data_IF_914517518728
#
_entry.id   IF_914517518728
#
_cell.length_a   1.000
_cell.length_b   1.000
_cell.length_c   1.000
_cell.angle_alpha   90.00
_cell.angle_beta   90.00
_cell.angle_gamma   90.00
#
_symmetry.space_group_name_H-M   'P 1'
#
loop_
_entity.id
_entity.type
_entity.pdbx_description
1 polymer ?
#
# COMPACT_ATOMS: atom_id res chain seq x y z
N UNK A 1 -7.74 -29.66 10.35
CA UNK A 1 -8.75 -30.64 9.43
C UNK A 1 -9.37 -30.75 8.42
N UNK A 2 -9.13 -31.79 8.22
CA UNK A 2 -9.05 -31.82 6.55
C UNK A 2 -10.28 -32.50 6.05
N UNK A 3 -11.33 -31.59 6.09
CA UNK A 3 -12.73 -31.74 5.87
C UNK A 3 -12.34 -32.40 4.05
N UNK A 4 -12.06 -33.65 3.78
CA UNK A 4 -12.43 -34.03 2.53
C UNK A 4 -13.87 -33.20 2.03
N UNK A 5 -13.60 -32.21 1.00
CA UNK A 5 -14.66 -31.80 0.95
C UNK A 5 -15.76 -33.10 -0.62
N UNK A 6 -16.98 -33.27 -0.41
CA UNK A 6 -17.45 -34.46 -1.10
C UNK A 6 -17.65 -34.12 -2.72
N UNK A 7 -17.02 -34.73 -3.45
CA UNK A 7 -17.67 -34.38 -5.32
C UNK A 7 -19.08 -34.38 -5.23
N UNK A 8 -19.18 -33.13 -5.77
CA UNK A 8 -20.54 -32.57 -5.63
C UNK A 8 -20.79 -32.52 -7.31
N UNK A 9 -21.83 -33.14 -8.05
CA UNK A 9 -22.18 -32.31 -9.64
C UNK A 9 -20.90 -32.85 -10.30
N UNK A 10 -20.49 -31.44 -11.19
CA UNK A 10 -19.32 -31.40 -11.44
C UNK A 10 -18.09 -30.75 -10.96
N UNK A 11 -18.68 -30.53 -9.42
CA UNK A 11 -17.09 -30.73 -8.96
C UNK A 11 -16.13 -31.71 -9.02
N UNK A 12 -14.58 -31.28 -8.48
CA UNK A 12 -13.36 -31.89 -8.93
C UNK A 12 -12.23 -31.19 -7.96
N UNK A 13 -11.97 -31.88 -6.68
CA UNK A 13 -11.28 -31.38 -5.92
C UNK A 13 -9.74 -30.87 -6.36
N UNK A 14 -9.25 -32.01 -7.36
CA UNK A 14 -8.12 -31.96 -8.40
C UNK A 14 -8.02 -30.72 -9.34
N UNK A 15 -9.18 -30.46 -9.46
CA UNK A 15 -8.94 -28.96 -10.59
C UNK A 15 -9.21 -27.89 -9.42
N UNK A 16 -9.42 -28.04 -8.36
CA UNK A 16 -9.07 -26.87 -7.54
C UNK A 16 -7.67 -26.34 -7.58
N UNK A 17 -7.67 -25.12 -8.28
CA UNK A 17 -6.30 -24.33 -7.86
C UNK A 17 -6.47 -22.79 -7.47
N UNK A 18 -5.64 -22.29 -6.67
CA UNK A 18 -5.88 -21.09 -6.24
C UNK A 18 -6.09 -19.98 -7.24
N UNK A 19 -6.60 -19.19 -7.60
CA UNK A 19 -7.13 -18.36 -8.73
C UNK A 19 -6.61 -17.00 -7.90
N UNK A 20 -5.75 -16.51 -7.03
CA UNK A 20 -5.37 -15.17 -6.72
C UNK A 20 -3.85 -15.30 -6.78
N UNK A 21 -4.09 -13.76 -7.67
CA UNK A 21 -2.97 -12.87 -7.75
C UNK A 21 -1.71 -12.43 -6.81
N UNK A 22 -1.86 -12.92 -5.31
CA UNK A 22 -1.27 -11.95 -4.44
C UNK A 22 -0.96 -12.88 -3.47
N UNK A 23 0.31 -12.91 -3.30
CA UNK A 23 1.23 -14.18 -2.30
C UNK A 23 2.07 -13.12 -1.12
N UNK A 24 2.12 -13.83 -0.64
CA UNK A 24 2.95 -13.55 1.13
C UNK A 24 3.92 -14.50 1.17
N UNK A 25 4.96 -14.03 1.60
CA UNK A 25 5.59 -14.53 2.60
C UNK A 25 6.39 -13.76 3.72
N UNK A 26 6.64 -14.30 4.76
CA UNK A 26 6.87 -13.92 6.13
C UNK A 26 8.06 -14.40 7.61
N UNK A 27 9.23 -13.97 7.64
CA UNK A 27 9.82 -14.52 8.63
C UNK A 27 8.78 -14.41 10.43
N UNK A 28 8.80 -15.94 11.01
CA UNK A 28 7.84 -15.77 12.16
C UNK A 28 8.59 -15.57 13.09
N UNK A 29 10.36 -15.36 13.36
CA UNK A 29 11.03 -14.63 13.71
C UNK A 29 10.92 -12.75 13.81
N UNK A 30 10.34 -12.43 12.97
CA UNK A 30 10.35 -10.92 12.66
C UNK A 30 11.52 -10.82 11.92
N UNK A 31 12.75 -11.55 11.95
CA UNK A 31 14.01 -10.82 11.50
C UNK A 31 14.05 -10.50 10.59
N UNK A 32 14.45 -9.14 9.56
CA UNK A 32 14.91 -9.07 8.29
C UNK A 32 16.05 -9.71 7.48
N UNK A 33 15.79 -10.17 6.50
CA UNK A 33 17.06 -10.77 5.56
C UNK A 33 16.52 -10.46 4.06
N UNK A 34 17.34 -10.19 3.26
CA UNK A 34 16.87 -10.28 2.18
C UNK A 34 16.46 -11.76 1.46
N UNK A 35 16.60 -12.72 1.74
CA UNK A 35 16.18 -14.01 1.09
C UNK A 35 14.40 -14.26 1.05
N UNK A 36 13.70 -13.52 2.22
CA UNK A 36 12.69 -13.01 2.02
C UNK A 36 12.23 -12.31 1.12
N UNK A 37 12.97 -11.25 0.58
CA UNK A 37 12.61 -11.00 -0.59
C UNK A 37 12.46 -11.82 -1.98
N UNK A 38 13.96 -11.87 -2.13
CA UNK A 38 14.30 -13.35 -3.17
C UNK A 38 13.06 -14.16 -3.26
N UNK A 39 12.57 -14.73 -1.83
CA UNK A 39 11.10 -15.53 -1.55
C UNK A 39 9.92 -14.58 -2.30
N UNK A 40 9.73 -13.74 -2.18
CA UNK A 40 8.62 -12.89 -2.22
C UNK A 40 8.43 -12.49 -3.89
N UNK A 41 10.53 -12.80 -4.66
CA UNK A 41 10.18 -12.47 -5.84
C UNK A 41 9.84 -13.64 -6.69
N UNK A 42 10.36 -15.08 -5.93
CA UNK A 42 10.34 -16.46 -6.46
C UNK A 42 8.42 -16.51 -6.58
N UNK A 43 7.81 -16.36 -5.29
CA UNK A 43 6.19 -16.56 -5.68
C UNK A 43 5.82 -15.24 -6.85
N UNK A 44 5.98 -14.49 -6.75
CA UNK A 44 5.26 -13.02 -8.18
C UNK A 44 5.52 -13.97 -9.28
N UNK A 45 6.97 -14.53 -9.72
CA UNK A 45 7.21 -15.03 -10.82
C UNK A 45 6.48 -16.61 -11.13
N UNK A 46 6.14 -17.13 -10.28
CA UNK A 46 5.16 -18.48 -9.84
C UNK A 46 3.56 -17.96 -10.24
N UNK A 47 3.40 -16.72 -9.78
CA UNK A 47 2.11 -16.24 -9.89
C UNK A 47 1.75 -15.62 -11.59
N UNK A 48 2.86 -15.63 -12.88
CA UNK A 48 3.24 -14.96 -14.06
C UNK A 48 1.90 -15.85 -14.37
N UNK A 49 1.56 -16.59 -14.72
CA UNK A 49 -0.08 -17.24 -15.00
C UNK A 49 -1.21 -16.68 -14.88
N UNK A 50 -1.29 -15.83 -13.30
CA UNK A 50 -2.28 -14.69 -13.16
C UNK A 50 -1.97 -13.54 -13.62
N UNK A 51 -1.46 -13.18 -14.07
CA UNK A 51 -1.16 -11.65 -14.89
C UNK A 51 -1.85 -11.85 -16.27
N UNK A 52 -1.92 -10.49 -17.46
CA UNK A 52 -2.09 -9.95 -18.16
C UNK A 52 -1.04 -9.73 -18.98
N UNK A 53 -1.18 -9.35 -20.21
CA UNK A 53 -0.80 -8.72 -21.22
C UNK A 53 -1.71 -7.93 -22.41
N UNK A 54 -1.19 -6.92 -22.87
CA UNK A 54 -2.37 -5.95 -23.42
C UNK A 54 -1.48 -6.71 -24.87
N UNK A 55 -1.55 -5.48 -26.61
CA UNK A 55 -0.85 -5.38 -27.31
C UNK A 55 0.23 -5.96 -27.46
N UNK A 56 0.93 -5.50 -26.55
CA UNK A 56 2.79 -5.71 -26.52
C UNK A 56 2.55 -6.92 -25.10
N UNK A 57 3.09 -8.10 -25.74
CA UNK A 57 3.28 -9.00 -24.89
C UNK A 57 4.27 -8.80 -23.74
N UNK A 58 4.78 -7.89 -23.76
CA UNK A 58 6.21 -7.59 -22.73
C UNK A 58 5.28 -6.30 -21.62
N UNK A 59 4.55 -6.01 -22.25
CA UNK A 59 3.63 -4.66 -21.27
C UNK A 59 2.60 -5.82 -20.37
N UNK A 60 2.57 -5.85 -19.34
CA UNK A 60 1.68 -6.21 -18.16
C UNK A 60 1.00 -5.30 -17.69
N UNK A 61 -0.11 -5.94 -16.93
CA UNK A 61 -1.04 -5.35 -16.54
C UNK A 61 -0.89 -4.96 -15.05
N UNK A 62 0.27 -5.32 -14.57
CA UNK A 62 0.82 -4.65 -13.71
C UNK A 62 1.21 -6.06 -12.32
N UNK A 63 2.61 -5.68 -12.00
CA UNK A 63 3.30 -6.29 -10.51
C UNK A 63 3.88 -5.27 -10.10
N UNK A 64 4.19 -5.95 -8.22
CA UNK A 64 4.62 -4.93 -7.60
C UNK A 64 4.93 -6.30 -6.29
N UNK A 65 5.85 -5.18 -5.49
CA UNK A 65 5.46 -5.95 -4.19
C UNK A 65 5.84 -4.90 -2.54
N UNK A 66 5.20 -5.36 -1.90
CA UNK A 66 4.97 -4.43 -0.50
C UNK A 66 6.10 -5.15 0.52
N UNK A 67 7.10 -4.40 1.11
CA UNK A 67 7.52 -4.61 2.18
C UNK A 67 8.03 -3.64 3.08
N UNK A 68 8.47 -4.49 4.48
CA UNK A 68 8.74 -3.34 5.34
C UNK A 68 10.36 -2.73 4.80
N UNK A 69 10.43 -0.92 4.91
CA UNK A 69 11.73 -0.30 4.81
C UNK A 69 12.82 -0.57 4.99
N UNK A 70 13.42 -1.19 4.49
CA UNK A 70 15.42 -1.09 4.19
C UNK A 70 15.69 -0.56 5.19
N UNK A 71 15.80 -0.12 5.88
CA UNK A 71 16.27 1.39 7.05
C UNK A 71 18.02 1.34 7.22
N UNK A 72 18.58 0.22 6.62
CA UNK A 72 19.80 0.10 6.90
C UNK A 72 20.25 0.38 5.22
N UNK A 73 19.75 0.13 3.91
CA UNK A 73 20.06 0.38 2.79
C UNK A 73 19.72 1.66 2.80
N UNK A 74 18.68 2.26 2.92
CA UNK A 74 18.48 4.08 2.94
C UNK A 74 19.24 4.80 3.56
N UNK A 75 19.82 4.92 5.07
CA UNK A 75 20.63 4.96 5.59
C UNK A 75 22.14 5.39 5.29
N UNK A 76 22.43 4.07 4.17
CA UNK A 76 23.91 4.84 3.41
C UNK A 76 23.54 5.28 2.45
N UNK A 77 22.05 5.45 1.57
CA UNK A 77 21.77 6.39 0.71
C UNK A 77 22.10 7.78 1.03
N UNK A 78 21.24 7.95 2.32
CA UNK A 78 21.21 9.75 3.06
C UNK A 78 22.57 10.04 3.92
N UNK A 79 23.16 8.74 4.16
CA UNK A 79 25.14 9.14 4.11
C UNK A 79 25.79 9.58 2.98
N UNK A 80 25.51 9.37 2.36
CA UNK A 80 26.29 9.62 0.77
C UNK A 80 25.72 11.11 -0.32
N UNK A 81 24.68 11.81 1.18
CA UNK A 81 23.73 12.71 0.58
C UNK A 81 23.99 13.68 1.74
N UNK A 82 25.13 13.59 2.64
CA UNK A 82 25.23 13.92 4.13
C UNK A 82 24.26 14.04 4.80
N UNK A 83 23.31 13.89 4.96
CA UNK A 83 21.86 13.33 5.76
C UNK A 83 21.91 12.51 6.15
N UNK A 84 21.45 13.01 7.66
CA UNK A 84 21.48 12.04 8.85
C UNK A 84 20.26 11.98 9.39
N UNK A 85 19.78 10.98 9.71
CA UNK A 85 18.60 11.20 10.40
C UNK A 85 18.48 9.51 11.50
N UNK A 86 18.16 8.97 12.81
CA UNK A 86 17.56 8.22 13.37
C UNK A 86 16.55 7.55 12.80
N UNK A 87 15.51 7.85 12.50
CA UNK A 87 13.95 7.87 12.30
C UNK A 87 13.66 9.01 11.09
N UNK A 88 12.80 7.81 9.93
CA UNK A 88 12.54 8.57 8.53
C UNK A 88 11.25 7.93 8.21
N UNK A 89 10.61 8.30 7.83
CA UNK A 89 9.70 7.90 6.57
C UNK A 89 10.18 8.12 5.31
N UNK A 90 10.06 7.17 4.23
CA UNK A 90 9.88 7.10 2.32
C UNK A 90 8.90 7.65 1.59
N UNK A 91 8.71 8.18 0.85
CA UNK A 91 7.81 8.31 -0.07
C UNK A 91 8.30 7.74 -1.65
N UNK A 92 7.35 7.05 -1.91
CA UNK A 92 7.76 6.53 -3.46
C UNK A 92 6.49 6.99 -4.11
N UNK A 93 7.12 7.58 -5.60
CA UNK A 93 6.23 9.13 -5.98
C UNK A 93 6.74 8.64 -7.61
N UNK A 94 5.76 8.88 -8.16
CA UNK A 94 5.43 8.49 -9.52
C UNK A 94 5.43 10.24 -10.17
N UNK A 95 5.97 10.38 -11.06
CA UNK A 95 5.99 11.59 -11.66
C UNK A 95 6.38 12.91 -10.93
N UNK A 96 5.71 14.35 -10.81
CA UNK A 96 6.24 15.32 -10.00
C UNK A 96 7.71 15.97 -10.28
N UNK A 97 7.54 16.29 -11.57
CA UNK A 97 8.80 16.75 -12.35
C UNK A 97 8.41 18.06 -12.29
N UNK A 98 9.23 19.63 -11.27
CA UNK A 98 8.70 20.66 -11.13
C UNK A 98 8.06 20.83 -10.21
N UNK A 99 7.62 19.79 -9.44
CA UNK A 99 6.41 19.82 -8.14
C UNK A 99 6.86 20.04 -6.65
N UNK A 100 8.91 20.02 -7.09
CA UNK A 100 9.35 19.62 -5.55
C UNK A 100 9.17 19.99 -4.78
N UNK A 101 9.06 21.59 -5.39
CA UNK A 101 8.90 23.17 -4.12
C UNK A 101 7.58 22.68 -3.74
N UNK A 102 6.63 22.67 -4.46
CA UNK A 102 4.95 22.41 -3.81
C UNK A 102 5.00 21.21 -2.86
N UNK A 103 5.72 20.41 -3.20
CA UNK A 103 5.84 18.73 -2.07
C UNK A 103 6.44 19.20 -0.98
N UNK A 104 8.15 19.87 -0.79
CA UNK A 104 8.38 19.97 0.20
C UNK A 104 7.76 21.45 1.16
N UNK A 105 7.26 22.11 0.32
CA UNK A 105 6.09 23.04 1.24
C UNK A 105 5.12 22.28 2.35
N UNK A 106 4.55 21.34 1.56
CA UNK A 106 3.65 20.33 2.52
C UNK A 106 4.26 19.87 3.14
N UNK A 107 5.41 19.22 3.03
CA UNK A 107 6.09 18.08 4.38
C UNK A 107 6.39 19.45 5.36
N UNK A 108 7.01 20.52 4.69
CA UNK A 108 7.49 21.92 5.97
C UNK A 108 6.00 22.47 6.85
N UNK A 109 4.83 22.44 6.44
CA UNK A 109 3.77 23.28 6.67
C UNK A 109 3.13 21.94 7.73
N UNK A 110 3.41 20.90 7.74
CA UNK A 110 3.20 19.72 8.68
C UNK A 110 4.51 19.49 9.59
N UNK A 111 5.58 20.04 9.52
CA UNK A 111 6.01 20.76 10.85
C UNK A 111 7.30 19.13 11.02
N UNK A 112 7.59 19.15 9.58
CA UNK A 112 8.50 17.73 8.72
C UNK A 112 9.62 18.73 8.21
N UNK A 113 10.85 17.85 8.25
CA UNK A 113 11.43 18.28 7.06
C UNK A 113 12.34 17.21 5.92
N UNK A 114 12.55 17.97 4.41
CA UNK A 114 12.74 17.01 3.99
C UNK A 114 14.59 16.72 3.69
N UNK A 115 14.49 15.51 4.29
CA UNK A 115 16.07 14.99 4.17
C UNK A 115 17.00 14.77 3.15
N UNK A 116 16.19 14.51 1.87
CA UNK A 116 16.65 14.66 0.51
C UNK A 116 15.58 14.00 -0.66
N UNK A 117 16.01 14.17 -1.67
CA UNK A 117 15.46 13.54 -3.04
C UNK A 117 16.15 12.09 -3.58
N UNK A 118 16.03 11.19 -4.24
CA UNK A 118 16.63 10.14 -4.66
C UNK A 118 15.81 9.41 -6.10
N UNK A 119 16.65 9.72 -7.08
CA UNK A 119 15.72 9.13 -8.57
C UNK A 119 15.91 7.58 -7.99
N UNK A 120 15.27 6.20 -7.97
CA UNK A 120 14.96 5.70 -8.09
C UNK A 120 15.58 4.83 -8.92
N UNK A 121 16.88 3.86 -8.97
CA UNK A 121 17.47 2.97 -10.10
C UNK A 121 16.67 2.09 -10.71
N UNK A 122 16.13 2.44 -12.33
CA UNK A 122 15.91 1.68 -13.08
C UNK A 122 16.17 1.53 -14.49
N UNK A 123 15.91 0.05 -14.60
CA UNK A 123 16.69 -0.21 -15.87
C UNK A 123 15.15 -0.60 -17.01
N UNK A 124 14.45 0.53 -17.78
CA UNK A 124 13.70 0.85 -18.80
C UNK A 124 13.82 -0.42 -19.87
N UNK A 125 15.17 -0.94 -20.23
CA UNK A 125 15.08 -1.90 -21.39
C UNK A 125 14.76 -3.24 -20.56
N UNK A 126 14.22 -3.40 -19.37
CA UNK A 126 13.13 -4.40 -19.38
C UNK A 126 11.89 -4.93 -19.01
N UNK A 127 11.32 -3.70 -19.68
CA UNK A 127 9.93 -3.34 -19.67
C UNK A 127 9.65 -3.48 -21.10
N UNK A 128 8.61 -3.70 -21.42
CA UNK A 128 7.89 -3.19 -23.03
C UNK A 128 7.69 -1.59 -23.85
N UNK A 129 7.82 -2.03 -24.58
CA UNK A 129 7.18 -0.62 -25.39
C UNK A 129 6.46 0.05 -24.75
N UNK A 130 5.09 -0.11 -24.27
CA UNK A 130 4.07 0.14 -23.87
C UNK A 130 4.29 0.62 -22.63
N UNK A 131 4.84 -0.13 -21.57
CA UNK A 131 4.94 0.60 -20.46
C UNK A 131 6.02 1.32 -20.21
N UNK A 132 7.17 1.65 -21.09
CA UNK A 132 8.26 2.12 -21.50
C UNK A 132 7.47 3.76 -21.37
N UNK A 133 6.73 3.69 -22.43
CA UNK A 133 6.13 5.13 -23.47
C UNK A 133 5.26 6.05 -22.32
N UNK A 134 4.67 5.08 -21.57
CA UNK A 134 3.93 6.01 -20.31
C UNK A 134 4.51 5.58 -18.89
N UNK A 135 6.27 5.39 -18.85
CA UNK A 135 6.84 5.28 -17.50
C UNK A 135 6.56 6.34 -16.75
N UNK A 136 6.45 6.39 -15.74
CA UNK A 136 6.42 7.84 -15.05
C UNK A 136 7.95 8.29 -14.51
N UNK A 137 8.52 8.93 -14.06
CA UNK A 137 9.90 9.45 -13.31
C UNK A 137 9.31 9.11 -12.09
N UNK A 138 10.58 8.19 -11.46
CA UNK A 138 10.40 7.19 -10.14
C UNK A 138 10.90 7.69 -8.87
N UNK A 139 10.74 8.07 -8.23
CA UNK A 139 11.92 9.14 -7.17
C UNK A 139 11.27 8.69 -5.95
N UNK A 140 11.95 8.47 -4.85
CA UNK A 140 11.91 9.07 -3.35
C UNK A 140 12.29 9.68 -2.57
N UNK A 141 11.55 10.03 -1.41
CA UNK A 141 11.40 11.48 -0.69
C UNK A 141 11.63 10.86 0.84
N UNK A 142 12.73 11.28 1.27
CA UNK A 142 12.74 10.81 2.70
C UNK A 142 12.71 12.26 3.80
N UNK A 143 12.02 11.90 4.69
CA UNK A 143 10.79 12.80 5.49
C UNK A 143 11.27 12.25 6.90
N UNK A 144 12.16 13.18 7.31
CA UNK A 144 12.06 13.36 9.17
C UNK A 144 11.04 14.25 9.61
N UNK A 145 10.47 13.87 11.06
CA UNK A 145 10.44 14.98 11.99
C UNK A 145 11.56 16.28 12.57
N UNK A 146 11.02 17.33 12.38
CA UNK A 146 11.68 18.38 13.20
C UNK A 146 12.17 18.17 14.15
N UNK A 147 13.44 17.96 14.90
CA UNK A 147 14.01 17.97 16.20
C UNK A 147 13.76 18.69 17.01
N UNK A 148 12.39 19.07 17.57
CA UNK A 148 12.27 19.63 18.98
C UNK A 148 13.10 18.65 19.87
N UNK A 149 14.13 19.53 20.39
CA UNK A 149 15.19 18.92 21.16
C UNK A 149 14.56 18.41 22.84
N UNK A 150 13.23 18.33 22.55
CA UNK A 150 12.32 17.70 23.51
C UNK A 150 11.88 15.93 24.20
N UNK A 151 13.07 15.19 22.88
CA UNK A 151 12.55 13.66 22.79
C UNK A 151 13.54 13.15 23.87
N UNK A 152 14.25 13.42 24.36
CA UNK A 152 15.46 12.73 24.90
C UNK A 152 15.24 12.03 26.18
N UNK A 153 13.76 12.29 26.84
CA UNK A 153 13.19 11.38 27.96
C UNK A 153 12.21 10.50 28.10
N UNK A 154 12.29 9.83 26.96
CA UNK A 154 11.55 8.78 26.86
C UNK A 154 12.00 7.06 26.83
N UNK A 155 13.32 7.17 27.05
CA UNK A 155 13.70 5.84 27.84
C UNK A 155 12.92 5.31 28.43
N UNK A 156 12.03 3.93 29.00
CA UNK A 156 11.33 3.58 29.87
C UNK A 156 9.93 3.97 30.29
N UNK A 157 9.37 3.49 29.60
CA UNK A 157 7.91 2.98 29.78
C UNK A 157 7.72 2.01 28.88
N UNK A 158 7.21 0.86 29.94
CA UNK A 158 6.40 -0.43 29.36
C UNK A 158 5.16 -0.29 28.26
N UNK A 159 5.54 -0.49 26.93
CA UNK A 159 4.73 -0.93 25.45
C UNK A 159 3.55 -0.86 26.05
N UNK A 160 2.49 -0.36 26.61
CA UNK A 160 1.03 -0.99 26.96
C UNK A 160 0.24 -0.32 25.24
N UNK A 161 -0.13 -1.58 24.86
CA UNK A 161 -0.96 -1.54 23.69
C UNK A 161 -2.22 -0.65 23.84
N UNK A 162 -2.49 -0.22 24.37
CA UNK A 162 -3.62 0.93 24.84
C UNK A 162 -2.73 2.01 24.67
N UNK A 163 -1.62 2.56 24.43
CA UNK A 163 -1.18 3.62 24.12
C UNK A 163 -1.12 4.22 22.41
N UNK A 164 -1.27 2.94 22.05
CA UNK A 164 -1.40 3.69 20.34
C UNK A 164 -3.07 4.03 20.24
N UNK A 165 -3.98 3.26 20.68
CA UNK A 165 -5.29 3.92 20.72
C UNK A 165 -5.53 5.93 21.47
N UNK A 166 -4.01 5.85 22.07
CA UNK A 166 -4.74 7.34 22.35
C UNK A 166 -3.32 8.27 21.54
N UNK A 167 -2.67 8.02 21.00
CA UNK A 167 -2.14 8.87 20.38
C UNK A 167 -1.21 9.56 20.59
N UNK A 168 -0.29 8.75 21.67
CA UNK A 168 1.27 8.83 22.47
C UNK A 168 1.99 8.25 22.17
N UNK A 169 2.02 7.34 20.91
CA UNK A 169 2.98 6.87 20.60
C UNK A 169 3.57 7.39 19.39
N UNK A 170 5.09 7.61 19.24
CA UNK A 170 6.01 8.82 18.83
C UNK A 170 5.65 8.26 17.41
N UNK A 171 6.19 7.11 17.40
CA UNK A 171 5.81 5.85 15.63
C UNK A 171 4.32 6.31 15.29
N UNK A 172 3.30 5.98 16.05
CA UNK A 172 2.37 6.08 15.19
C UNK A 172 1.45 7.18 15.05
N UNK A 173 2.17 8.65 15.92
CA UNK A 173 2.46 9.62 15.70
C UNK A 173 2.69 10.27 14.22
N UNK A 174 3.91 10.12 13.83
CA UNK A 174 4.66 10.17 12.62
C UNK A 174 3.87 9.51 11.49
N UNK A 175 3.84 8.10 11.69
CA UNK A 175 3.29 7.41 10.55
C UNK A 175 1.52 8.43 10.11
N UNK A 176 0.84 8.58 11.03
CA UNK A 176 -0.12 8.91 10.86
C UNK A 176 0.17 10.89 10.33
N UNK A 177 1.22 11.69 10.44
CA UNK A 177 1.70 12.84 10.05
C UNK A 177 2.03 12.51 8.22
N UNK A 178 2.55 11.74 8.24
CA UNK A 178 3.60 10.79 6.53
C UNK A 178 1.58 10.33 5.95
N UNK A 179 0.75 10.23 6.62
CA UNK A 179 -0.44 9.81 5.69
C UNK A 179 -1.34 11.64 5.26
N UNK A 180 -1.14 12.32 6.11
CA UNK A 180 -1.15 13.26 6.31
C UNK A 180 -0.73 13.93 4.87
N UNK A 181 0.14 14.20 4.98
CA UNK A 181 1.69 14.90 4.00
C UNK A 181 1.07 14.33 2.83
N UNK A 182 1.02 12.81 2.42
CA UNK A 182 0.65 12.13 1.23
C UNK A 182 -0.57 12.52 0.51
N UNK A 183 -1.65 12.78 1.42
CA UNK A 183 -3.01 13.20 1.14
C UNK A 183 -2.95 15.01 0.97
N UNK A 184 -2.43 15.45 1.30
CA UNK A 184 -1.76 16.84 0.73
C UNK A 184 -1.08 16.97 -0.07
N UNK A 185 0.31 16.79 -0.56
CA UNK A 185 1.17 16.20 -2.11
C UNK A 185 -0.06 15.60 -2.99
N UNK A 186 -0.89 14.93 -2.44
CA UNK A 186 -1.58 14.73 -3.92
C UNK A 186 -2.92 15.78 -3.74
N UNK A 187 -3.46 16.27 -3.20
CA UNK A 187 -3.98 17.57 -3.99
C UNK A 187 -3.44 18.68 -4.66
N UNK A 188 -2.42 18.80 -3.65
CA UNK A 188 -1.20 20.33 -4.06
C UNK A 188 -0.66 20.23 -5.31
N UNK A 189 -0.54 19.18 -5.71
CA UNK A 189 0.10 18.44 -7.27
C UNK A 189 -0.50 18.34 -8.02
N UNK A 190 -0.41 17.90 -9.51
CA UNK A 190 -1.30 17.71 -10.47
C UNK A 190 -0.77 16.12 -11.39
N UNK A 191 0.48 15.97 -11.06
CA UNK A 191 0.91 14.94 -12.02
C UNK A 191 1.82 14.09 -11.20
N UNK A 192 1.73 14.44 -9.64
CA UNK A 192 2.30 13.11 -8.59
C UNK A 192 1.04 12.29 -8.42
N UNK A 193 1.74 11.09 -8.53
CA UNK A 193 1.26 9.83 -7.85
C UNK A 193 2.15 9.17 -6.46
N UNK A 194 1.76 9.34 -5.62
CA UNK A 194 2.19 8.65 -3.89
C UNK A 194 1.93 7.17 -3.82
N UNK A 195 2.72 6.45 -4.48
CA UNK A 195 2.42 4.93 -4.32
C UNK A 195 3.12 4.56 -2.62
N UNK A 196 3.57 5.19 -2.02
CA UNK A 196 3.36 4.52 -0.39
C UNK A 196 4.67 6.18 0.31
N UNK A 197 3.91 6.22 1.25
CA UNK A 197 4.55 7.18 2.65
C UNK A 197 4.39 6.64 3.92
N UNK A 198 5.54 5.94 4.08
CA UNK A 198 5.41 5.60 5.48
C UNK A 198 6.60 5.47 6.07
N UNK A 199 6.81 5.01 7.41
CA UNK A 199 8.08 5.18 8.17
C UNK A 199 8.65 3.60 8.08
N UNK A 200 7.63 2.40 7.90
CA UNK A 200 7.30 1.04 8.24
C UNK A 200 7.53 0.29 6.61
N UNK A 201 6.37 0.61 5.94
CA UNK A 201 6.74 -0.32 4.45
C UNK A 201 6.85 0.82 3.50
N UNK A 202 7.19 -0.17 1.86
CA UNK A 202 8.00 0.29 0.94
C UNK A 202 7.07 -0.12 -0.46
N UNK A 203 6.54 0.36 -1.17
CA UNK A 203 5.72 -0.47 -2.63
C UNK A 203 6.67 0.09 -3.75
N UNK A 204 7.09 -0.90 -4.39
CA UNK A 204 7.28 -1.57 -5.69
C UNK A 204 6.55 -2.11 -6.49
N UNK A 205 6.50 -0.62 -7.59
CA UNK A 205 5.47 -1.84 -8.57
C UNK A 205 5.62 -1.09 -10.20
N UNK A 206 4.54 -1.63 -10.99
CA UNK A 206 4.39 -0.76 -12.25
C UNK A 206 3.76 -1.77 -12.96
N UNK A 207 3.97 -1.46 -13.96
CA UNK A 207 3.42 -1.86 -15.55
C UNK A 207 3.88 -2.88 -16.16
N UNK A 208 4.30 -3.93 -15.12
CA UNK A 208 5.73 -5.21 -15.08
C UNK A 208 4.68 -6.45 -15.65
N UNK A 209 5.37 -7.13 -16.33
CA UNK A 209 5.19 -8.83 -15.69
C UNK A 209 5.98 -8.98 -14.16
N UNK A 210 5.39 -10.42 -14.00
CA UNK A 210 6.40 -11.09 -12.61
C UNK A 210 7.98 -11.10 -12.57
N UNK A 211 8.22 -11.24 -14.18
CA UNK A 211 9.39 -11.24 -14.53
C UNK A 211 10.12 -10.09 -14.34
N UNK A 212 10.03 -9.14 -14.33
CA UNK A 212 10.39 -7.76 -14.95
C UNK A 212 10.44 -7.11 -14.00
N UNK A 213 9.76 -7.38 -12.91
CA UNK A 213 9.90 -6.26 -11.06
C UNK A 213 11.54 -6.11 -11.04
N UNK A 214 12.15 -7.60 -10.77
CA UNK A 214 13.28 -7.29 -10.27
C UNK A 214 14.35 -6.90 -11.29
N UNK A 215 14.20 -6.64 -12.45
CA UNK A 215 15.20 -6.47 -13.66
C UNK A 215 14.90 -5.19 -14.15
N UNK A 216 14.02 -4.49 -13.43
CA UNK A 216 13.34 -3.60 -13.69
C UNK A 216 13.70 -2.18 -12.54
N UNK A 217 14.09 -2.98 -10.85
CA UNK A 217 14.20 -2.31 -10.18
C UNK A 217 15.60 -3.11 -9.50
N UNK A 218 16.67 -2.50 -9.66
CA UNK A 218 18.18 -3.06 -8.86
C UNK A 218 17.73 -2.86 -7.92
N UNK A 219 17.50 -2.21 -6.99
CA UNK A 219 17.05 -1.62 -5.33
C UNK A 219 17.00 -3.73 -4.97
N UNK A 220 15.83 -4.16 -5.55
CA UNK A 220 15.65 -5.77 -4.99
C UNK A 220 16.99 -6.37 -4.93
N UNK A 221 17.17 -6.49 -5.90
CA UNK A 221 19.20 -7.23 -6.04
C UNK A 221 20.18 -6.76 -4.65
N UNK A 222 19.69 -6.14 -4.13
CA UNK A 222 20.75 -5.65 -3.27
C UNK A 222 21.12 -6.43 -1.78
N UNK A 223 21.88 -7.31 -1.83
CA UNK A 223 21.70 -8.08 -0.62
C UNK A 223 21.50 -7.08 0.79
N UNK A 224 21.64 -5.51 0.88
CA UNK A 224 21.11 -4.71 1.80
C UNK A 224 19.86 -4.45 1.75
N UNK A 225 18.92 -4.73 0.88
CA UNK A 225 17.35 -4.66 0.82
C UNK A 225 16.65 -6.06 1.63
N UNK A 226 16.81 -5.77 2.84
CA UNK A 226 16.23 -6.86 3.76
C UNK A 226 15.07 -6.46 4.49
N UNK A 227 13.59 -7.58 4.38
CA UNK A 227 12.68 -7.24 5.23
C UNK A 227 12.14 -8.61 5.70
N UNK A 228 11.31 -8.45 7.02
CA UNK A 228 10.37 -9.48 7.87
C UNK A 228 9.84 -10.03 6.95
N UNK A 229 8.93 -9.13 5.80
CA UNK A 229 8.33 -10.10 5.22
C UNK A 229 8.04 -9.08 3.81
N UNK A 230 7.25 -10.18 2.89
CA UNK A 230 7.11 -9.43 1.14
C UNK A 230 5.39 -9.85 0.73
N UNK A 231 4.92 -8.78 0.28
CA UNK A 231 3.68 -9.23 -0.28
C UNK A 231 3.66 -8.87 -1.53
N UNK A 232 3.41 -10.03 -2.50
CA UNK A 232 3.39 -9.34 -4.07
C UNK A 232 2.60 -9.63 -4.62
N UNK A 233 1.99 -9.03 -5.69
CA UNK A 233 0.92 -8.71 -6.61
C UNK A 233 1.21 -9.28 -8.02
N UNK A 234 0.25 -9.81 -8.85
CA UNK A 234 0.59 -9.53 -10.03
C UNK A 234 -0.91 -9.77 -10.84
N UNK A 235 -1.08 -8.50 -11.70
CA UNK A 235 -2.53 -7.96 -11.71
C UNK A 235 -2.94 -8.90 -12.85
N UNK A 236 -4.16 -8.89 -12.75
CA UNK A 236 -5.23 -8.83 -13.95
C UNK A 236 -6.22 -7.65 -13.94
N UNK A 237 -6.38 -7.38 -15.35
CA UNK A 237 -6.86 -6.02 -14.94
C UNK A 237 -8.69 -6.30 -15.77
N UNK A 238 -9.44 -6.50 -15.17
CA UNK A 238 -10.72 -6.95 -15.73
C UNK A 238 -11.49 -5.57 -16.06
N UNK A 239 -11.84 -4.34 -15.19
CA UNK A 239 -12.61 -3.24 -15.14
C UNK A 239 -11.75 -1.94 -15.38
N UNK A 240 -10.64 -1.92 -15.47
CA UNK A 240 -10.20 -0.77 -15.76
C UNK A 240 -8.64 -1.00 -16.71
N UNK A 241 -8.25 0.48 -17.50
CA UNK A 241 -7.23 0.30 -17.77
C UNK A 241 -6.30 0.07 -17.05
N UNK A 242 -5.23 -0.67 -17.46
CA UNK A 242 -3.56 -0.93 -16.19
C UNK A 242 -3.20 0.34 -16.95
N UNK A 243 -2.66 0.94 -15.61
CA UNK A 243 -1.81 2.04 -15.50
C UNK A 243 -0.52 1.70 -14.42
N UNK A 244 0.44 2.51 -14.08
CA UNK A 244 1.80 2.46 -13.77
C UNK A 244 0.45 2.75 -11.93
N UNK A 245 -0.07 3.59 -11.75
CA UNK A 245 -0.68 4.19 -10.41
C UNK A 245 -1.39 2.35 -9.91
N UNK A 246 -2.19 1.77 -10.80
CA UNK A 246 -3.46 0.89 -10.67
C UNK A 246 -2.73 -0.38 -10.60
N UNK A 247 -1.17 -0.45 -10.36
CA UNK A 247 -1.10 -1.75 -10.30
C UNK A 247 -0.17 -2.00 -8.38
N UNK A 248 -0.74 -2.95 -8.28
CA UNK A 248 -0.94 -3.75 -6.96
C UNK A 248 0.98 -3.87 -6.67
N UNK A 249 0.50 -3.80 -5.70
CA UNK A 249 0.23 -4.08 -4.02
C UNK A 249 -0.18 -2.38 -4.26
N UNK A 250 -1.06 -1.60 -3.49
CA UNK A 250 -1.09 -0.21 -3.05
C UNK A 250 -0.60 -0.41 -1.71
N UNK A 251 -1.17 1.00 -0.82
CA UNK A 251 0.12 1.33 0.44
C UNK A 251 -0.30 0.03 1.34
N UNK A 252 -1.65 -0.17 1.72
CA UNK A 252 -1.58 -1.18 2.99
C UNK A 252 -2.51 -2.55 2.39
N UNK A 253 -3.00 -2.50 0.92
CA UNK A 253 -3.51 -3.99 0.59
C UNK A 253 -3.12 -4.42 -0.72
N UNK A 254 -3.22 -5.65 -0.55
CA UNK A 254 -2.82 -6.21 -2.02
C UNK A 254 -4.69 -7.37 -2.36
N UNK A 255 -5.21 -6.94 -3.38
CA UNK A 255 -6.35 -7.34 -3.67
C UNK A 255 -6.56 -7.99 -4.91
N UNK A 256 -7.26 -8.90 -5.09
CA UNK A 256 -7.63 -9.80 -6.29
C UNK A 256 -9.29 -9.96 -6.95
N UNK A 257 -9.73 -9.48 -6.09
CA UNK A 257 -11.21 -9.40 -6.29
C UNK A 257 -12.24 -8.28 -6.88
N UNK A 258 -13.13 -8.42 -7.20
CA UNK A 258 -14.20 -7.20 -7.50
C UNK A 258 -15.24 -6.60 -5.98
N UNK A 259 -15.30 -5.49 -5.95
CA UNK A 259 -16.52 -5.15 -4.76
C UNK A 259 -17.89 -4.89 -5.59
N UNK A 260 -18.44 -5.68 -5.37
CA UNK A 260 -19.88 -5.67 -6.03
C UNK A 260 -20.37 -4.40 -5.56
N UNK A 261 -20.68 -3.84 -4.18
CA UNK A 261 -21.38 -2.87 -3.80
C UNK A 261 -20.26 -1.48 -3.98
N UNK A 262 -19.65 -0.86 -4.61
CA UNK A 262 -18.57 -0.05 -4.75
C UNK A 262 -18.64 1.11 -4.31
N UNK A 263 -20.15 1.12 -5.73
CA UNK A 263 -20.38 2.66 -5.90
C UNK A 263 -21.79 2.76 -4.99
N UNK A 264 -22.31 2.26 -4.70
CA UNK A 264 -23.31 2.49 -3.29
C UNK A 264 -22.79 2.80 -2.11
N UNK A 265 -21.14 1.91 -1.59
CA UNK A 265 -20.43 2.64 -0.63
C UNK A 265 -19.91 3.84 -0.70
N UNK A 266 -19.34 4.41 -1.88
CA UNK A 266 -18.76 5.46 -2.11
C UNK A 266 -19.74 6.63 -2.03
N UNK A 267 -20.99 6.94 -2.61
CA UNK A 267 -22.13 7.25 -2.38
C UNK A 267 -22.50 7.49 -0.99
N UNK A 268 -22.32 6.19 -0.42
CA UNK A 268 -22.57 6.35 1.19
C UNK A 268 -21.62 7.34 2.04
N UNK A 269 -20.31 6.95 1.93
CA UNK A 269 -18.78 7.44 2.37
C UNK A 269 -19.41 8.95 1.95
N UNK A 270 -19.49 9.57 0.75
CA UNK A 270 -19.53 10.71 0.48
C UNK A 270 -20.22 11.22 0.80
N UNK A 271 -21.47 11.11 1.32
CA UNK A 271 -22.63 11.77 2.34
C UNK A 271 -22.27 11.93 3.64
N UNK A 272 -21.45 11.35 4.01
CA UNK A 272 -20.57 11.11 5.83
C UNK A 272 -19.55 12.16 5.54
N UNK A 273 -19.17 12.04 4.60
CA UNK A 273 -17.92 12.81 4.74
C UNK A 273 -17.86 14.28 5.47
N UNK A 274 -18.76 14.67 5.39
CA UNK A 274 -18.99 16.25 5.87
C UNK A 274 -19.58 16.27 7.51
N UNK A 275 -19.61 15.37 8.13
CA UNK A 275 -20.15 14.89 9.16
C UNK A 275 -19.04 13.73 10.04
N UNK A 276 -17.83 13.44 9.03
CA UNK A 276 -16.63 12.94 10.29
C UNK A 276 -16.28 13.74 10.96
N UNK A 277 -15.97 13.13 12.64
CA UNK A 277 -15.31 13.19 13.62
C UNK A 277 -14.02 12.20 13.67
N UNK A 278 -12.93 12.86 14.75
CA UNK A 278 -11.92 11.93 15.01
C UNK A 278 -10.87 12.79 15.70
N UNK A 279 -11.04 12.04 16.63
CA UNK A 279 -10.39 12.62 18.42
C UNK A 279 -8.74 12.41 17.56
N UNK A 280 -8.56 11.73 16.96
CA UNK A 280 -7.15 11.15 16.57
C UNK A 280 -6.32 12.46 15.60
N UNK A 281 -7.52 13.16 14.52
CA UNK A 281 -6.93 13.75 13.62
C UNK A 281 -7.49 15.06 14.23
N UNK A 282 -8.77 15.62 14.90
CA UNK A 282 -9.01 17.14 15.09
C UNK A 282 -8.92 17.44 13.72
N UNK A 283 -8.63 18.79 14.06
CA UNK A 283 -8.78 19.69 13.18
C UNK A 283 -7.73 19.11 11.48
N UNK A 284 -7.03 18.47 11.46
CA UNK A 284 -6.38 17.85 10.41
C UNK A 284 -7.25 16.99 9.75
N UNK A 285 -8.28 16.27 10.31
CA UNK A 285 -9.05 15.58 9.24
C UNK A 285 -9.67 16.24 8.24
N UNK A 286 -9.89 17.60 7.81
CA UNK A 286 -10.01 18.37 6.95
C UNK A 286 -9.14 18.76 5.68
N UNK A 287 -7.94 17.64 6.52
CA UNK A 287 -6.73 18.12 4.95
C UNK A 287 -6.96 16.53 4.52
N UNK A 288 -7.49 15.83 4.89
CA UNK A 288 -7.20 14.62 4.07
C UNK A 288 -8.86 14.18 3.16
N UNK A 289 -9.64 15.31 3.53
CA UNK A 289 -11.07 14.53 2.40
C UNK A 289 -10.75 15.21 0.99
N UNK A 290 -11.33 14.97 0.29
CA UNK A 290 -12.27 13.78 0.04
C UNK A 290 -11.48 11.83 0.33
N UNK A 291 -12.00 11.50 1.13
CA UNK A 291 -11.42 10.29 1.60
C UNK A 291 -11.01 9.34 -0.14
N UNK A 292 -11.81 9.49 -1.06
CA UNK A 292 -11.98 8.17 -2.35
C UNK A 292 -11.99 9.60 -3.15
N UNK A 293 -11.14 9.48 -4.13
CA UNK A 293 -11.36 10.16 -5.64
C UNK A 293 -12.48 9.63 -6.62
N UNK A 294 -12.46 10.27 -7.44
CA UNK A 294 -13.01 9.44 -8.51
C UNK A 294 -12.07 8.84 -9.73
N UNK A 295 -12.68 7.91 -10.56
CA UNK A 295 -11.92 7.34 -11.11
C UNK A 295 -11.06 6.49 -10.59
N UNK A 296 -10.29 6.43 -9.21
CA UNK A 296 -10.11 4.83 -8.94
C UNK A 296 -10.47 3.72 -9.25
N UNK A 297 -9.71 2.68 -8.88
CA UNK A 297 -10.17 1.19 -8.80
C UNK A 297 -11.10 0.81 -7.68
N UNK A 298 -11.84 -0.21 -7.40
CA UNK A 298 -12.21 -0.73 -6.60
C UNK A 298 -11.46 -1.08 -5.05
N UNK A 299 -10.44 -1.73 -5.50
CA UNK A 299 -8.92 -1.66 -4.14
C UNK A 299 -8.52 -0.22 -3.78
N UNK A 300 -8.27 0.50 -4.97
CA UNK A 300 -7.33 1.46 -4.50
C UNK A 300 -8.54 2.65 -3.62
N UNK A 301 -9.61 2.61 -3.66
CA UNK A 301 -10.79 2.68 -3.04
C UNK A 301 -11.35 2.37 -1.85
N UNK A 302 -10.60 1.13 -1.67
CA UNK A 302 -11.18 -0.03 -0.50
C UNK A 302 -9.49 0.93 0.30
N UNK A 303 -8.25 0.72 -0.02
CA UNK A 303 -7.01 1.07 0.26
C UNK A 303 -7.38 2.36 1.32
N UNK A 304 -7.52 3.18 0.41
CA UNK A 304 -7.98 4.55 1.00
C UNK A 304 -8.80 4.88 2.32
N UNK A 305 -9.57 3.86 2.02
CA UNK A 305 -10.51 3.80 3.14
C UNK A 305 -9.80 3.04 4.47
N UNK A 306 -9.11 2.11 4.19
CA UNK A 306 -8.35 0.91 5.51
C UNK A 306 -7.28 1.89 6.25
N UNK A 307 -6.64 2.43 5.01
CA UNK A 307 -5.72 3.90 5.99
C UNK A 307 -6.16 4.48 6.25
N UNK A 308 -7.39 5.49 6.28
CA UNK A 308 -7.78 6.26 6.91
C UNK A 308 -8.08 5.80 8.33
N UNK A 309 -8.73 4.12 8.23
CA UNK A 309 -9.51 3.62 9.79
C UNK A 309 -8.57 3.38 10.89
N UNK A 310 -7.10 2.97 9.98
CA UNK A 310 -5.94 2.44 10.47
C UNK A 310 -5.18 3.56 11.24
N UNK A 311 -5.20 4.62 10.64
CA UNK A 311 -4.86 6.13 10.69
C UNK A 311 -5.10 6.84 12.17
N UNK A 312 -6.94 6.48 11.95
CA UNK A 312 -7.38 7.37 13.14
C UNK A 312 -7.26 6.18 14.47
N UNK A 313 -6.12 5.23 14.24
CA UNK A 313 -5.88 4.17 15.92
C UNK A 313 -6.41 3.12 15.73
N UNK A 314 -7.47 2.73 14.49
CA UNK A 314 -7.79 1.29 14.62
C UNK A 314 -6.99 0.09 14.36
N UNK A 315 -6.82 -0.60 15.05
CA UNK A 315 -5.55 -2.28 14.33
C UNK A 315 -5.89 -2.54 12.79
N UNK A 316 -5.11 -3.30 12.36
CA UNK A 316 -5.51 -3.58 10.89
C UNK A 316 -6.43 -4.70 10.94
N UNK A 317 -6.50 -5.28 11.73
CA UNK A 317 -7.46 -6.67 11.82
C UNK A 317 -8.97 -6.05 11.68
N UNK A 318 -8.75 -5.30 12.98
CA UNK A 318 -10.59 -4.72 13.08
C UNK A 318 -10.91 -3.53 12.14
N UNK A 319 -9.82 -2.78 11.44
CA UNK A 319 -10.17 -2.02 10.31
C UNK A 319 -10.82 -3.24 9.25
N UNK A 320 -10.12 -4.15 8.71
CA UNK A 320 -10.33 -5.12 7.62
C UNK A 320 -11.81 -5.44 8.30
N UNK A 321 -12.26 -6.05 9.59
CA UNK A 321 -13.17 -6.49 9.69
C UNK A 321 -14.24 -5.86 9.80
N UNK A 322 -14.28 -4.19 9.98
CA UNK A 322 -15.16 -3.12 9.55
C UNK A 322 -15.41 -2.53 7.74
N UNK A 323 -14.93 -2.94 6.91
CA UNK A 323 -14.36 -2.90 5.92
C UNK A 323 -14.78 -4.21 4.94
N UNK A 324 -14.61 -5.65 5.54
CA UNK A 324 -15.15 -6.43 5.05
C UNK A 324 -16.34 -7.72 5.80
N UNK A 325 -17.75 -7.26 5.84
CA UNK A 325 -18.64 -7.65 6.27
C UNK A 325 -19.06 -9.04 6.08
N UNK A 326 -19.71 -9.83 7.46
CA UNK A 326 -20.14 -10.99 8.15
C UNK A 326 -22.02 -10.91 7.17
N UNK A 327 -21.86 -12.38 6.79
CA UNK A 327 -23.12 -12.51 6.24
C UNK A 327 -24.04 -12.89 7.10
N UNK A 328 -25.13 -12.28 6.86
CA UNK A 328 -26.35 -12.39 8.10
C UNK A 328 -26.89 -13.84 7.79
N UNK A 329 -26.28 -14.32 6.71
CA UNK A 329 -27.15 -15.36 6.20
C UNK A 329 -25.84 -16.81 5.70
N UNK A 330 -25.91 -17.71 7.09
CA UNK A 330 -24.83 -19.09 7.27
C UNK A 330 -24.85 -19.52 6.35
N UNK A 331 -25.72 -19.86 5.22
CA UNK A 331 -26.12 -20.61 3.90
C UNK A 331 -25.52 -19.88 2.53
N UNK A 332 -25.55 -18.82 2.65
CA UNK A 332 -25.36 -18.90 0.64
C UNK A 332 -23.85 -18.72 0.55
N UNK A 333 -23.42 -19.44 -0.29
CA UNK A 333 -22.05 -19.60 -0.67
C UNK A 333 -21.66 -18.57 -1.81
N UNK A 334 -20.39 -18.19 -0.58
CA UNK A 334 -19.44 -17.48 -1.73
C UNK A 334 -19.82 -15.57 -1.58
N UNK A 335 -20.92 -15.17 -0.43
CA UNK A 335 -21.23 -13.43 -0.63
C UNK A 335 -20.82 -13.20 1.12
N UNK A 336 -20.17 -12.86 1.34
CA UNK A 336 -19.68 -12.06 2.59
C UNK A 336 -20.17 -10.62 2.22
N UNK A 337 -21.20 -10.31 3.44
CA UNK A 337 -21.77 -9.03 3.20
C UNK A 337 -21.60 -8.71 4.84
N UNK A 338 -21.01 -7.55 4.86
CA UNK A 338 -21.18 -7.13 6.93
C UNK A 338 -21.28 -5.44 6.79
N UNK A 339 -21.72 -5.47 7.46
CA UNK A 339 -22.87 -3.86 7.97
C UNK A 339 -21.36 -3.41 8.25
N UNK A 340 -20.44 -2.00 8.78
CA UNK A 340 -19.93 -1.53 9.48
C UNK A 340 -20.72 -1.05 10.34
N UNK A 341 -20.38 -1.27 12.07
CA UNK A 341 -21.40 -0.38 12.66
C UNK A 341 -21.06 0.84 12.93
N UNK A 342 -19.72 1.26 12.42
CA UNK A 342 -19.31 2.86 12.90
C UNK A 342 -19.88 3.82 11.25
N UNK A 343 -19.06 2.95 10.32
CA UNK A 343 -20.05 3.81 9.14
C UNK A 343 -21.27 3.81 8.76
N UNK A 344 -21.75 2.62 8.93
CA UNK A 344 -23.60 1.88 8.52
C UNK A 344 -23.31 1.55 6.73
N UNK A 345 -21.95 1.36 6.12
CA UNK A 345 -21.82 0.97 4.83
C UNK A 345 -21.83 -0.68 4.91
N UNK A 346 -22.52 -1.20 3.80
CA UNK A 346 -22.43 -2.34 3.49
C UNK A 346 -21.16 -2.33 2.12
N UNK A 347 -20.12 -3.39 2.30
CA UNK A 347 -19.78 -4.19 2.43
C UNK A 347 -19.74 -5.61 1.59
N UNK A 348 -19.76 -5.88 -0.18
CA UNK A 348 -20.42 -7.25 -0.01
C UNK A 348 -19.21 -7.74 -0.86
N UNK A 349 -17.77 -8.76 -0.55
CA UNK A 349 -17.08 -9.00 -1.32
C UNK A 349 -17.34 -10.61 -1.62
N UNK A 350 -18.16 -10.84 -2.72
CA UNK A 350 -18.38 -11.79 -3.47
C UNK A 350 -17.11 -12.78 -3.87
N UNK A 351 -16.98 -13.78 -3.78
CA UNK A 351 -16.04 -14.72 -4.44
C UNK A 351 -16.64 -15.60 -5.24
N UNK A 352 -16.42 -14.94 -6.35
CA UNK A 352 -16.79 -15.98 -7.61
C UNK A 352 -15.86 -17.22 -7.95
N UNK A 353 -15.79 -18.40 -7.65
CA UNK A 353 -15.25 -19.51 -7.91
C UNK A 353 -15.02 -19.95 -9.38
#
# INVERSE_FOLDING_TARGET
MNGKYEQQGLYRSEYEHDACGVGMVANLSGEANHDIVEKGMTILKRLMHRGATGNDPETGDGAGLLMRIPHGFFKKVLAAKNAKSESFGVAMLFGGEGEEKKIENVIKSEGCEVLGWRDVPVNPDAIGHDARAVMPKIRQLFIATKNTENTKNIENKELCDLCDLCGKNPEASFERRLYIIRREIEKATKDTYVCSCSSRTIVYKGLLLATQLEKFYPDLSDPDFISPFAIVHQRYSTNTFPTWELAHPFRAIAHNGEINAIKGNLTALAAREASLESPTFGDDLKKILPIVHGGQSDSASLDNIFELLVAAGRDAPHAMMMLVPHSPFPNSEGTISVKSPVTGIWFSLTHRR
#
